data_IF_372946695629
#
_entry.id   IF_372946695629
#
_cell.length_a   1.000
_cell.length_b   1.000
_cell.length_c   1.000
_cell.angle_alpha   90.00
_cell.angle_beta   90.00
_cell.angle_gamma   90.00
#
_symmetry.space_group_name_H-M   'P 1'
#
loop_
_entity.id
_entity.type
_entity.pdbx_description
1 polymer ?
#
# COMPACT_ATOMS: atom_id res chain seq x y z
N UNK A 1 -19.30 -4.52 -70.81
CA UNK A 1 -18.50 -3.85 -69.78
C UNK A 1 -18.91 -3.72 -68.45
N UNK A 2 -18.32 -3.97 -67.54
CA UNK A 2 -17.07 -3.82 -66.70
C UNK A 2 -17.10 -4.26 -65.56
N UNK A 3 -16.87 -5.17 -65.03
CA UNK A 3 -15.21 -5.43 -64.33
C UNK A 3 -15.57 -4.40 -62.52
N UNK A 4 -15.26 -4.75 -61.76
CA UNK A 4 -14.11 -5.08 -60.71
C UNK A 4 -14.19 -5.37 -59.28
N UNK A 5 -14.36 -6.13 -58.25
CA UNK A 5 -13.26 -6.57 -57.74
C UNK A 5 -13.15 -5.41 -57.38
N UNK A 6 -12.69 -5.08 -55.69
CA UNK A 6 -11.26 -4.60 -54.43
C UNK A 6 -12.21 -3.46 -53.76
N UNK A 7 -11.53 -3.65 -51.94
CA UNK A 7 -9.85 -4.56 -52.05
C UNK A 7 -10.77 -5.21 -50.12
N UNK A 8 -9.96 -6.43 -49.98
CA UNK A 8 -9.75 -6.70 -48.47
C UNK A 8 -9.11 -5.84 -47.50
N UNK A 9 -9.56 -5.72 -46.60
CA UNK A 9 -8.55 -5.54 -45.07
C UNK A 9 -8.48 -6.63 -44.39
N UNK A 10 -7.28 -6.96 -44.70
CA UNK A 10 -6.46 -7.75 -43.79
C UNK A 10 -6.54 -7.21 -41.94
N UNK A 11 -6.64 -8.40 -40.91
CA UNK A 11 -5.40 -8.53 -40.01
C UNK A 11 -4.62 -7.52 -39.64
N UNK A 12 -3.76 -7.81 -38.71
CA UNK A 12 -4.45 -7.82 -37.01
C UNK A 12 -3.45 -6.94 -36.49
N UNK A 13 -4.13 -6.43 -34.95
CA UNK A 13 -3.09 -6.89 -33.55
C UNK A 13 -4.39 -7.44 -32.53
N UNK A 14 -4.45 -8.72 -32.86
CA UNK A 14 -3.80 -9.56 -31.70
C UNK A 14 -4.35 -8.86 -30.37
N UNK A 15 -5.18 -9.83 -29.62
CA UNK A 15 -5.23 -9.76 -28.24
C UNK A 15 -4.16 -10.45 -27.33
N UNK A 16 -3.18 -9.82 -26.87
CA UNK A 16 -2.23 -10.20 -26.10
C UNK A 16 -2.84 -10.54 -24.49
N UNK A 17 -3.29 -12.26 -24.44
CA UNK A 17 -3.05 -12.93 -23.66
C UNK A 17 -3.17 -12.36 -21.65
N UNK A 18 -4.15 -12.17 -21.25
CA UNK A 18 -4.53 -11.86 -19.65
C UNK A 18 -3.17 -13.31 -19.38
N UNK A 19 -1.96 -13.31 -19.29
CA UNK A 19 -1.54 -14.28 -18.15
C UNK A 19 -1.56 -14.00 -16.85
N UNK A 20 -2.45 -14.70 -15.77
CA UNK A 20 -2.25 -14.05 -14.25
C UNK A 20 -1.29 -13.11 -14.02
N UNK A 21 -1.62 -11.83 -13.77
CA UNK A 21 -0.54 -11.39 -13.60
C UNK A 21 0.31 -11.57 -11.74
N UNK A 22 1.60 -12.02 -11.70
CA UNK A 22 2.20 -11.94 -10.73
C UNK A 22 1.92 -10.18 -10.13
N UNK A 23 2.12 -10.01 -9.09
CA UNK A 23 2.53 -8.75 -8.64
C UNK A 23 3.62 -8.20 -9.61
N UNK A 24 3.06 -6.87 -9.63
CA UNK A 24 4.27 -6.16 -10.73
C UNK A 24 5.67 -6.22 -10.02
N UNK A 25 6.02 -6.13 -10.53
CA UNK A 25 7.69 -5.72 -10.08
C UNK A 25 8.04 -4.48 -9.69
N UNK A 26 8.94 -3.94 -8.84
CA UNK A 26 9.16 -2.94 -8.21
C UNK A 26 9.41 -1.98 -9.24
N UNK A 27 9.88 -2.03 -10.24
CA UNK A 27 10.19 -0.95 -11.68
C UNK A 27 9.11 -0.86 -12.38
N UNK A 28 7.76 -1.80 -12.27
CA UNK A 28 6.95 -1.42 -12.99
C UNK A 28 5.95 -0.24 -12.46
N UNK A 29 5.93 -0.19 -10.85
CA UNK A 29 5.08 0.41 -10.21
C UNK A 29 6.09 1.88 -10.27
N UNK A 30 7.22 1.64 -10.17
CA UNK A 30 8.27 3.25 -10.79
C UNK A 30 7.93 4.19 -11.77
N UNK A 31 7.95 2.41 -12.84
CA UNK A 31 7.99 3.45 -14.21
C UNK A 31 6.00 4.22 -14.52
N UNK A 32 5.32 3.59 -13.76
CA UNK A 32 4.17 3.87 -13.52
C UNK A 32 3.72 5.46 -12.52
N UNK A 33 4.46 5.57 -11.88
CA UNK A 33 4.62 6.40 -11.09
C UNK A 33 4.78 7.70 -12.08
N UNK A 34 6.64 7.47 -12.50
CA UNK A 34 7.02 8.59 -13.27
C UNK A 34 5.93 9.13 -14.36
N UNK A 35 5.01 7.69 -14.76
CA UNK A 35 4.24 8.39 -16.05
C UNK A 35 3.50 9.35 -15.61
N UNK A 36 2.67 8.64 -14.20
CA UNK A 36 1.83 9.94 -13.78
C UNK A 36 2.61 10.99 -13.58
N UNK A 37 3.40 11.05 -13.06
CA UNK A 37 3.87 12.50 -12.88
C UNK A 37 4.05 13.54 -13.89
N UNK A 38 5.02 13.19 -15.04
CA UNK A 38 5.11 13.42 -16.59
C UNK A 38 3.27 13.61 -16.98
N UNK A 39 2.69 12.80 -16.63
CA UNK A 39 1.21 12.68 -16.80
C UNK A 39 0.45 14.29 -16.54
N UNK A 40 0.82 14.59 -15.22
CA UNK A 40 0.20 15.72 -14.05
C UNK A 40 1.14 17.10 -14.74
N UNK A 41 2.42 16.81 -15.07
CA UNK A 41 3.27 17.64 -15.29
C UNK A 41 2.98 18.58 -16.63
N UNK A 42 1.84 17.98 -17.80
CA UNK A 42 1.96 17.78 -18.73
C UNK A 42 0.49 18.59 -18.68
N UNK A 43 -0.31 18.37 -17.69
CA UNK A 43 -1.66 18.89 -17.44
C UNK A 43 -2.79 18.23 -18.20
N UNK A 44 -1.96 17.29 -18.37
CA UNK A 44 -2.81 15.71 -19.47
C UNK A 44 -3.96 14.97 -18.21
N UNK A 45 -5.10 14.65 -19.00
CA UNK A 45 -5.85 13.72 -18.43
C UNK A 45 -5.72 12.40 -19.16
N UNK A 46 -5.34 10.85 -18.39
CA UNK A 46 -5.57 9.95 -18.79
C UNK A 46 -5.55 9.42 -19.98
N UNK A 47 -6.97 10.09 -20.50
CA UNK A 47 -7.75 10.57 -21.55
C UNK A 47 -6.74 10.96 -23.16
N UNK A 48 -6.29 11.48 -22.26
CA UNK A 48 -5.38 13.18 -23.49
C UNK A 48 -4.11 12.24 -23.81
N UNK A 49 -3.48 11.51 -22.82
CA UNK A 49 -2.14 10.87 -22.64
C UNK A 49 -2.59 9.98 -23.45
N UNK A 50 -3.41 8.93 -23.47
CA UNK A 50 -3.74 7.80 -24.48
C UNK A 50 -4.45 8.26 -26.08
N UNK A 51 -4.64 9.03 -26.13
CA UNK A 51 -4.93 10.22 -27.43
C UNK A 51 -3.60 10.01 -27.98
N UNK A 52 -2.94 10.94 -27.43
CA UNK A 52 -2.12 11.06 -27.68
C UNK A 52 -0.76 10.10 -28.06
N UNK A 53 -0.68 9.23 -27.95
CA UNK A 53 0.28 7.84 -27.33
C UNK A 53 -0.46 6.56 -28.27
N UNK A 54 -1.74 6.71 -28.82
CA UNK A 54 -2.39 5.93 -29.95
C UNK A 54 -3.11 4.62 -28.56
N UNK A 55 -3.49 4.61 -27.36
CA UNK A 55 -3.75 3.66 -27.10
C UNK A 55 -4.64 4.03 -26.12
N UNK A 56 -5.93 2.88 -24.79
CA UNK A 56 -6.95 3.01 -24.47
C UNK A 56 -6.28 3.96 -23.11
N UNK A 57 -7.34 4.84 -22.80
CA UNK A 57 -7.58 5.53 -21.59
C UNK A 57 -7.45 3.79 -19.82
N UNK A 58 -7.82 3.41 -20.40
CA UNK A 58 -7.45 1.53 -19.73
C UNK A 58 -6.22 1.07 -19.53
N UNK A 59 -5.35 1.12 -20.83
CA UNK A 59 -4.20 0.47 -20.87
C UNK A 59 -3.05 1.75 -19.77
N UNK A 60 -3.34 3.88 -20.10
CA UNK A 60 -2.91 4.10 -19.26
C UNK A 60 -2.93 3.93 -17.61
N UNK A 61 -4.29 4.00 -17.16
CA UNK A 61 -4.55 3.62 -16.07
C UNK A 61 -4.00 2.23 -15.33
N UNK A 62 -3.96 1.36 -16.52
CA UNK A 62 -3.25 0.15 -15.57
C UNK A 62 -1.98 -0.20 -15.61
N UNK A 63 -0.91 0.77 -16.33
CA UNK A 63 0.26 1.24 -16.44
C UNK A 63 0.80 2.41 -15.04
N UNK A 64 0.06 3.36 -14.94
CA UNK A 64 0.07 4.44 -13.65
C UNK A 64 -0.29 3.24 -12.44
N UNK A 65 -1.26 2.62 -12.34
CA UNK A 65 -1.00 1.83 -10.95
C UNK A 65 -0.41 0.52 -11.40
N UNK A 66 0.51 -0.02 -12.05
CA UNK A 66 1.21 -0.85 -12.01
C UNK A 66 0.42 -2.33 -11.66
N UNK A 67 -0.84 -2.42 -12.91
CA UNK A 67 -1.86 -3.65 -12.72
C UNK A 67 -1.06 -5.02 -13.61
N UNK A 68 0.08 -4.36 -14.28
CA UNK A 68 0.50 -5.04 -15.69
C UNK A 68 2.15 -4.82 -16.09
N UNK A 69 3.11 -5.42 -16.37
CA UNK A 69 4.35 -5.44 -16.98
C UNK A 69 4.19 -4.74 -18.43
N UNK A 70 4.33 -3.90 -18.91
CA UNK A 70 4.06 -3.55 -19.97
C UNK A 70 5.30 -3.77 -21.17
N UNK A 71 5.17 -3.45 -22.16
CA UNK A 71 6.53 -3.87 -23.20
C UNK A 71 7.22 -2.59 -23.48
N UNK A 72 8.85 -2.89 -23.34
CA UNK A 72 9.31 -1.52 -23.05
C UNK A 72 8.57 -0.47 -24.42
N UNK A 73 8.36 -0.89 -25.87
CA UNK A 73 7.67 -0.33 -26.75
C UNK A 73 6.59 0.37 -26.06
N UNK A 74 5.52 -0.20 -25.53
CA UNK A 74 4.79 0.37 -24.50
C UNK A 74 5.21 1.64 -23.85
N UNK A 75 5.89 1.60 -23.23
CA UNK A 75 7.04 2.45 -22.39
C UNK A 75 7.19 3.70 -22.85
N UNK A 76 8.26 3.21 -24.51
CA UNK A 76 8.59 4.37 -24.45
C UNK A 76 7.83 5.44 -25.60
N UNK A 77 6.49 4.56 -26.20
CA UNK A 77 5.37 5.43 -26.59
C UNK A 77 4.96 6.28 -26.01
N UNK A 78 4.48 5.86 -24.56
CA UNK A 78 4.09 6.80 -23.51
C UNK A 78 4.46 7.67 -23.50
N UNK A 79 5.85 7.82 -22.98
CA UNK A 79 7.06 9.01 -22.26
C UNK A 79 6.78 9.74 -23.73
N UNK A 80 7.08 9.05 -24.98
CA UNK A 80 7.28 9.96 -26.20
C UNK A 80 6.00 10.76 -26.75
N UNK A 81 4.91 10.50 -26.18
CA UNK A 81 3.73 11.23 -26.39
C UNK A 81 3.53 11.98 -25.30
N UNK A 82 4.38 12.11 -23.87
CA UNK A 82 4.60 13.12 -23.36
C UNK A 82 5.95 14.22 -23.96
N UNK A 83 6.89 13.50 -24.90
CA UNK A 83 7.86 14.55 -24.96
C UNK A 83 9.46 14.08 -24.19
N UNK A 84 9.13 13.16 -23.52
CA UNK A 84 10.23 12.53 -22.65
C UNK A 84 10.57 11.37 -23.26
N UNK A 85 12.28 11.04 -22.85
CA UNK A 85 12.75 9.86 -22.91
C UNK A 85 12.79 9.16 -21.45
N UNK A 86 12.85 7.67 -21.68
CA UNK A 86 12.97 7.16 -20.77
C UNK A 86 14.48 6.46 -20.74
N UNK A 87 15.28 6.56 -19.42
CA UNK A 87 16.60 6.26 -18.90
C UNK A 87 16.55 5.56 -17.70
N UNK A 88 16.95 4.38 -18.20
CA UNK A 88 17.48 3.47 -17.05
C UNK A 88 18.78 3.60 -16.67
N UNK A 89 18.80 3.57 -15.30
CA UNK A 89 20.12 3.41 -14.48
C UNK A 89 20.13 2.27 -13.35
N UNK A 90 21.14 1.65 -12.87
CA UNK A 90 21.32 0.60 -11.97
C UNK A 90 21.73 1.58 -10.20
N UNK A 91 21.19 0.99 -9.35
CA UNK A 91 21.39 1.23 -7.75
C UNK A 91 22.01 -0.04 -7.28
N UNK A 92 22.67 -0.11 -6.30
CA UNK A 92 22.93 -1.00 -5.56
C UNK A 92 21.89 -1.73 -4.78
N UNK A 93 21.45 -2.83 -4.70
CA UNK A 93 20.70 -3.68 -4.29
C UNK A 93 19.85 -3.62 -2.84
N UNK A 94 18.98 -3.26 -2.88
CA UNK A 94 18.30 -2.54 -1.38
C UNK A 94 18.52 -0.90 -1.15
N UNK A 95 19.48 -0.25 -1.63
CA UNK A 95 19.82 0.70 -1.68
C UNK A 95 18.44 2.19 -1.44
N UNK A 96 17.00 1.65 -1.70
CA UNK A 96 16.32 1.90 -1.47
C UNK A 96 15.61 2.01 -0.11
N UNK A 97 15.79 0.50 0.28
CA UNK A 97 15.84 0.23 1.34
C UNK A 97 16.30 0.24 2.62
N UNK A 98 18.21 0.91 2.35
CA UNK A 98 18.94 1.16 3.50
C UNK A 98 18.61 2.57 3.33
N UNK A 99 18.12 3.50 2.62
CA UNK A 99 17.62 4.57 3.00
C UNK A 99 16.41 4.96 3.45
N UNK A 100 15.47 4.01 3.39
CA UNK A 100 14.29 4.26 4.00
C UNK A 100 14.28 3.58 5.32
N UNK A 101 15.30 2.97 5.87
CA UNK A 101 15.71 2.45 7.46
C UNK A 101 16.73 3.66 7.98
N UNK A 102 17.99 3.89 7.16
CA UNK A 102 18.36 5.18 7.87
C UNK A 102 17.36 6.90 8.33
N UNK A 103 16.13 6.80 7.09
CA UNK A 103 15.56 7.60 7.43
C UNK A 103 14.30 7.06 8.95
N UNK A 104 13.78 6.23 9.12
CA UNK A 104 13.39 5.49 9.26
C UNK A 104 14.27 5.72 11.55
N UNK A 105 15.46 5.49 11.52
CA UNK A 105 16.45 5.69 12.26
C UNK A 105 16.39 7.20 12.57
N UNK A 106 16.40 8.10 11.60
CA UNK A 106 16.54 9.93 12.32
C UNK A 106 15.24 9.97 12.93
N UNK A 107 13.61 9.41 12.55
CA UNK A 107 12.67 10.00 12.91
C UNK A 107 12.20 9.19 13.47
N UNK A 108 12.12 8.24 13.75
CA UNK A 108 11.66 6.97 15.06
C UNK A 108 11.05 7.83 16.15
N UNK A 109 11.61 8.65 16.68
CA UNK A 109 10.94 8.82 18.28
C UNK A 109 9.28 9.72 17.98
N UNK A 110 9.92 10.36 16.91
CA UNK A 110 8.55 11.30 16.19
C UNK A 110 7.51 10.51 15.81
N UNK A 111 7.78 9.67 15.24
CA UNK A 111 6.85 8.81 14.17
C UNK A 111 6.18 8.02 15.50
N UNK A 112 6.78 7.84 16.50
CA UNK A 112 6.48 6.48 17.40
C UNK A 112 5.43 7.39 18.35
N UNK A 113 5.93 8.53 19.19
CA UNK A 113 4.79 9.52 19.84
C UNK A 113 3.71 9.83 19.09
N UNK A 114 3.84 10.11 17.28
CA UNK A 114 2.90 10.80 16.92
C UNK A 114 1.62 9.45 16.63
N UNK A 115 2.07 8.23 16.14
CA UNK A 115 0.98 7.23 16.24
C UNK A 115 0.47 6.77 17.21
N UNK A 116 1.41 7.05 18.84
CA UNK A 116 0.53 6.25 19.68
C UNK A 116 -0.30 8.03 20.01
N UNK A 117 -0.05 8.98 19.93
CA UNK A 117 -1.59 10.02 20.12
C UNK A 117 -2.27 9.44 19.32
N UNK A 118 -2.02 9.00 18.10
CA UNK A 118 -3.18 9.39 17.31
C UNK A 118 -4.30 7.34 17.72
N UNK A 119 -3.15 6.55 18.09
CA UNK A 119 -4.08 5.50 18.71
C UNK A 119 -4.84 5.22 19.61
N UNK A 120 -4.34 6.38 20.83
CA UNK A 120 -4.89 6.99 22.15
C UNK A 120 -6.22 7.50 21.69
N UNK A 121 -5.93 8.12 20.63
CA UNK A 121 -7.64 8.91 20.18
C UNK A 121 -8.37 8.33 19.94
N UNK A 122 -7.64 7.38 19.18
CA UNK A 122 -8.95 6.28 18.48
C UNK A 122 -9.76 5.11 19.71
N UNK A 123 -8.56 4.88 19.99
CA UNK A 123 -9.54 4.26 21.73
C UNK A 123 -10.32 4.64 22.15
N UNK A 124 -10.33 6.29 22.40
CA UNK A 124 -11.24 6.26 23.12
C UNK A 124 -12.91 5.91 22.84
N UNK A 125 -13.07 5.86 21.66
CA UNK A 125 -14.21 5.20 21.03
C UNK A 125 -14.44 3.57 21.30
N UNK A 126 -13.17 2.99 21.80
CA UNK A 126 -13.33 1.52 21.92
C UNK A 126 -14.23 1.01 22.66
N UNK A 127 -14.85 1.64 23.65
CA UNK A 127 -15.57 0.87 25.18
C UNK A 127 -15.26 -0.20 25.79
N UNK A 128 -14.15 0.14 25.65
CA UNK A 128 -12.94 -1.08 26.71
C UNK A 128 -12.49 -2.11 25.99
N UNK A 129 -12.37 -2.32 24.97
CA UNK A 129 -11.77 -3.25 23.90
C UNK A 129 -10.46 -3.83 23.78
N UNK A 130 -10.46 -5.42 24.21
CA UNK A 130 -8.73 -5.56 24.85
C UNK A 130 -8.37 -5.60 23.40
N UNK A 131 -7.06 -5.27 23.18
CA UNK A 131 -6.08 -4.96 22.18
C UNK A 131 -4.91 -4.95 22.31
N UNK A 132 -3.60 -5.47 21.33
CA UNK A 132 -2.33 -5.17 21.51
C UNK A 132 -1.99 -4.37 20.42
N UNK A 133 -0.51 -3.95 20.97
CA UNK A 133 -0.59 -3.00 19.17
C UNK A 133 0.50 -4.11 18.06
N UNK A 134 0.33 -4.06 17.16
CA UNK A 134 0.79 -4.64 16.08
C UNK A 134 1.30 -3.72 14.98
N UNK A 135 1.83 -4.70 14.00
CA UNK A 135 2.32 -4.08 12.42
C UNK A 135 3.47 -3.01 12.77
N UNK A 136 3.57 -1.97 12.12
CA UNK A 136 4.34 -1.03 12.25
C UNK A 136 4.97 -0.54 13.27
N UNK A 137 3.99 -0.34 13.96
CA UNK A 137 3.99 0.35 15.81
C UNK A 137 4.50 -0.37 16.37
N UNK A 138 3.90 -1.85 16.56
CA UNK A 138 5.06 -2.91 17.62
C UNK A 138 6.67 -3.27 16.99
N UNK A 139 6.28 -3.21 15.57
CA UNK A 139 7.68 -3.43 14.89
C UNK A 139 8.70 -2.31 15.46
N UNK A 140 8.27 -0.83 15.76
CA UNK A 140 9.07 0.28 15.89
C UNK A 140 9.33 0.47 17.44
N UNK A 141 8.39 0.00 18.20
CA UNK A 141 8.98 -0.23 19.71
C UNK A 141 9.42 -1.08 19.93
N UNK A 142 9.28 -1.99 19.41
CA UNK A 142 10.28 -3.01 19.82
C UNK A 142 11.87 -3.19 18.92
N UNK A 143 12.59 -1.67 18.21
CA UNK A 143 13.42 -1.20 17.76
C UNK A 143 13.49 -1.77 16.05
N UNK A 144 12.77 -2.14 15.59
CA UNK A 144 12.77 -2.33 14.07
C UNK A 144 12.26 -0.75 13.50
N UNK A 145 13.61 -0.39 12.65
CA UNK A 145 13.72 0.69 12.29
C UNK A 145 12.71 0.54 11.17
N UNK A 146 11.64 1.11 11.07
CA UNK A 146 10.62 1.27 9.76
C UNK A 146 9.70 2.73 10.56
N UNK A 147 9.35 3.56 9.57
CA UNK A 147 8.54 4.34 9.41
C UNK A 147 6.89 3.84 9.81
N UNK A 148 6.75 4.70 10.87
CA UNK A 148 5.36 4.48 11.29
C UNK A 148 4.28 5.18 10.70
N UNK A 149 3.04 4.70 9.70
CA UNK A 149 2.52 5.42 9.24
C UNK A 149 1.07 5.38 9.01
N UNK A 150 0.85 3.79 10.19
CA UNK A 150 -0.83 3.26 10.43
C UNK A 150 -0.67 3.46 11.74
N UNK A 151 -1.69 2.84 12.14
CA UNK A 151 -2.07 2.71 13.44
C UNK A 151 -2.64 0.96 13.47
N UNK A 152 -1.74 0.19 13.46
CA UNK A 152 -1.84 -1.55 13.56
C UNK A 152 -2.35 -2.14 14.89
N UNK A 153 -3.68 -2.50 15.03
CA UNK A 153 -3.93 -3.38 16.70
C UNK A 153 -4.50 -5.09 16.34
N UNK A 154 -4.07 -5.85 17.22
CA UNK A 154 -4.44 -7.35 16.86
C UNK A 154 -5.82 -7.13 17.88
N UNK A 155 -6.87 -7.66 17.78
CA UNK A 155 -8.16 -8.17 18.71
C UNK A 155 -8.53 -9.84 18.56
N UNK A 156 -8.68 -10.17 19.91
CA UNK A 156 -9.63 -11.25 19.93
C UNK A 156 -10.83 -11.45 18.52
N UNK A 157 -10.13 -12.86 17.87
CA UNK A 157 -11.38 -13.55 17.10
C UNK A 157 -13.05 -13.09 17.70
N UNK A 158 -12.88 -13.56 18.61
CA UNK A 158 -13.97 -13.43 19.89
C UNK A 158 -14.58 -12.25 20.10
N UNK A 159 -13.87 -11.30 20.06
CA UNK A 159 -14.48 -9.82 20.34
C UNK A 159 -14.65 -9.05 18.94
N UNK A 160 -14.72 -9.59 17.99
CA UNK A 160 -15.60 -8.94 17.20
C UNK A 160 -16.80 -8.69 16.53
N UNK A 161 -18.03 -8.80 17.88
CA UNK A 161 -18.63 -7.75 17.86
C UNK A 161 -18.02 -6.76 18.72
N UNK A 162 -17.22 -6.30 19.62
CA UNK A 162 -16.76 -5.46 20.51
C UNK A 162 -16.28 -4.37 19.49
N UNK A 163 -15.13 -5.25 18.58
CA UNK A 163 -14.49 -4.66 17.11
C UNK A 163 -15.92 -3.87 17.01
N UNK A 164 -16.65 -4.43 16.12
CA UNK A 164 -17.94 -4.11 15.24
C UNK A 164 -18.53 -2.58 16.14
N UNK A 165 -19.04 -2.56 17.02
CA UNK A 165 -19.48 -1.84 17.99
C UNK A 165 -18.46 -0.28 17.97
N UNK A 166 -16.85 -0.39 18.18
CA UNK A 166 -15.59 0.37 18.17
C UNK A 166 -15.94 0.82 16.76
N UNK A 167 -15.73 0.47 15.59
CA UNK A 167 -15.56 0.81 14.08
C UNK A 167 -16.57 1.89 14.03
N UNK A 168 -18.25 1.14 14.02
CA UNK A 168 -19.35 2.04 14.41
C UNK A 168 -19.29 3.25 14.62
N UNK A 169 -18.64 3.56 15.74
CA UNK A 169 -18.37 4.63 17.27
C UNK A 169 -17.36 5.90 16.03
N UNK A 170 -16.62 5.18 15.39
CA UNK A 170 -15.15 6.24 15.08
C UNK A 170 -16.02 6.88 14.13
N UNK A 171 -16.18 8.61 14.50
CA UNK A 171 -16.30 9.71 13.41
C UNK A 171 -15.32 9.21 11.89
N UNK A 172 -16.19 9.59 10.73
CA UNK A 172 -15.39 9.74 9.79
C UNK A 172 -14.81 8.58 9.44
N UNK A 173 -15.01 7.09 9.64
CA UNK A 173 -14.45 5.91 9.42
C UNK A 173 -14.63 5.53 8.06
N UNK A 174 -13.82 5.48 7.28
CA UNK A 174 -14.38 4.26 5.95
C UNK A 174 -13.27 3.36 5.50
N UNK A 175 -14.36 1.97 5.05
CA UNK A 175 -13.25 0.59 5.03
C UNK A 175 -12.40 1.23 3.83
N UNK A 176 -11.67 0.58 3.68
CA UNK A 176 -10.99 -0.24 2.48
C UNK A 176 -11.66 -0.67 1.21
N UNK A 177 -11.50 -0.12 0.36
CA UNK A 177 -12.00 -1.13 -0.66
C UNK A 177 -11.22 -1.78 -1.79
N UNK A 178 -11.07 -3.10 -1.81
CA UNK A 178 -9.98 -3.82 -2.73
C UNK A 178 -10.39 -3.70 -4.28
N UNK A 179 -11.63 -3.41 -4.92
CA UNK A 179 -12.25 -3.18 -6.36
C UNK A 179 -10.95 -2.11 -6.35
N UNK A 180 -11.60 -1.01 -5.46
CA UNK A 180 -10.63 0.54 -6.21
C UNK A 180 -9.74 0.93 -5.80
N UNK A 181 -9.36 -0.29 -4.38
CA UNK A 181 -8.00 0.56 -3.93
C UNK A 181 -7.76 1.86 -3.31
N UNK A 182 -8.88 2.01 -3.02
CA UNK A 182 -9.05 3.43 -1.85
C UNK A 182 -9.95 3.32 -1.20
N UNK A 183 -10.39 4.09 -0.23
CA UNK A 183 -10.94 4.13 0.81
C UNK A 183 -12.47 5.01 0.21
N UNK A 184 -13.02 4.04 -0.01
CA UNK A 184 -14.74 4.90 -0.73
C UNK A 184 -15.66 4.05 -0.65
N UNK A 185 -16.61 4.30 -0.68
CA UNK A 185 -18.32 3.69 -0.52
C UNK A 185 -18.29 3.51 1.35
N UNK A 186 -19.09 3.88 1.70
CA UNK A 186 -19.61 4.01 3.38
C UNK A 186 -19.61 2.98 4.06
N UNK A 187 -19.60 1.83 3.75
CA UNK A 187 -18.86 0.17 4.40
C UNK A 187 -17.95 0.38 5.42
N UNK A 188 -18.26 0.50 6.51
CA UNK A 188 -17.38 0.54 7.73
C UNK A 188 -17.43 -1.16 8.25
N UNK A 189 -18.35 -1.94 8.16
CA UNK A 189 -18.84 -3.07 8.87
C UNK A 189 -17.79 -3.91 9.03
N UNK A 190 -16.91 -4.86 10.20
CA UNK A 190 -15.94 -5.67 9.99
C UNK A 190 -16.16 -7.02 9.47
N UNK A 191 -17.72 -6.92 9.82
CA UNK A 191 -18.16 -8.50 9.63
C UNK A 191 -18.48 -8.81 7.77
N UNK A 192 -18.27 -7.85 6.89
CA UNK A 192 -18.26 -8.18 5.47
C UNK A 192 -16.56 -8.43 5.07
N UNK A 193 -16.72 -9.47 4.22
CA UNK A 193 -15.74 -9.89 3.66
C UNK A 193 -14.50 -9.35 3.41
N UNK A 194 -13.18 -9.24 3.57
CA UNK A 194 -12.24 -8.59 2.97
C UNK A 194 -11.30 -7.82 3.89
N UNK A 195 -10.38 -6.90 3.40
CA UNK A 195 -9.45 -6.53 5.00
C UNK A 195 -9.65 -5.68 5.52
N UNK A 196 -9.54 -5.79 6.76
CA UNK A 196 -10.10 -5.04 7.96
C UNK A 196 -9.09 -3.74 8.17
N UNK A 197 -9.42 -2.76 7.74
CA UNK A 197 -8.36 -1.66 7.30
C UNK A 197 -9.54 -0.56 6.79
N UNK A 198 -8.90 0.67 7.22
CA UNK A 198 -9.79 1.50 7.56
C UNK A 198 -9.24 3.07 7.46
N UNK A 199 -9.87 3.94 6.77
CA UNK A 199 -9.37 4.93 7.14
C UNK A 199 -9.80 6.07 8.41
N UNK A 200 -9.39 7.00 8.58
CA UNK A 200 -9.82 8.09 9.31
C UNK A 200 -9.41 9.01 9.51
N UNK A 201 -9.47 10.18 10.16
CA UNK A 201 -8.83 11.53 10.00
C UNK A 201 -7.84 11.49 11.05
N UNK A 202 -7.30 10.62 12.01
CA UNK A 202 -6.56 10.62 12.62
C UNK A 202 -5.03 10.05 12.04
N UNK A 203 -5.32 8.60 11.43
CA UNK A 203 -4.51 7.64 10.92
C UNK A 203 -5.52 6.71 10.06
N UNK A 204 -4.85 6.30 9.12
CA UNK A 204 -5.23 4.32 8.82
C UNK A 204 -5.23 3.72 10.02
N UNK A 205 -6.35 3.10 10.26
CA UNK A 205 -6.17 1.74 11.17
C UNK A 205 -6.65 0.36 10.37
N UNK A 206 -5.85 -0.41 10.72
CA UNK A 206 -5.81 -1.62 10.23
C UNK A 206 -5.65 -2.41 11.40
N UNK A 207 -6.57 -3.74 11.26
CA UNK A 207 -7.06 -4.70 12.48
C UNK A 207 -7.07 -5.76 12.25
N UNK A 208 -6.04 -6.72 13.01
CA UNK A 208 -5.26 -8.04 13.10
C UNK A 208 -6.98 -9.09 14.04
N UNK A 209 -7.63 -10.03 13.19
CA UNK A 209 -8.24 -11.18 14.26
C UNK A 209 -7.29 -11.89 14.48
N UNK A 210 -7.00 -12.33 15.90
CA UNK A 210 -6.46 -13.60 16.35
C UNK A 210 -7.50 -14.63 16.73
N UNK A 211 -6.79 -15.77 16.64
CA UNK A 211 -7.59 -17.03 16.77
C UNK A 211 -6.83 -17.27 18.67
N UNK A 212 -5.68 -17.15 19.01
CA UNK A 212 -5.21 -17.34 19.81
C UNK A 212 -4.43 -15.78 20.57
N UNK A 213 -4.93 -15.82 21.67
CA UNK A 213 -4.27 -14.21 22.34
C UNK A 213 -2.73 -14.20 22.64
N UNK A 214 -1.93 -13.32 22.38
CA UNK A 214 -0.47 -13.79 22.69
C UNK A 214 -0.40 -13.21 24.08
N UNK A 215 0.76 -13.60 24.57
CA UNK A 215 1.57 -13.21 25.80
C UNK A 215 1.94 -11.67 25.69
N UNK A 216 1.31 -10.61 25.62
CA UNK A 216 1.78 -8.86 25.69
C UNK A 216 2.90 -9.10 26.03
N UNK A 217 4.01 -8.09 25.41
CA UNK A 217 5.11 -7.65 25.48
C UNK A 217 5.14 -6.35 26.16
N UNK A 218 4.93 -5.85 27.11
CA UNK A 218 4.90 -4.24 27.94
C UNK A 218 6.41 -3.45 27.01
N UNK A 219 5.84 -1.93 26.51
CA UNK A 219 6.85 -1.74 26.29
C UNK A 219 6.81 -0.39 26.97
N UNK A 220 7.90 0.04 27.15
CA UNK A 220 7.69 1.64 27.60
C UNK A 220 7.93 2.73 26.54
N UNK A 221 6.65 3.55 26.14
CA UNK A 221 6.65 4.72 24.68
C UNK A 221 6.66 6.09 25.68
N UNK A 222 7.44 6.77 25.88
CA UNK A 222 7.45 8.11 26.99
C UNK A 222 7.46 7.60 28.42
N UNK A 223 5.56 8.50 28.50
CA UNK A 223 5.27 7.80 30.32
C UNK A 223 3.77 6.73 30.18
N UNK A 224 4.15 6.50 29.16
CA UNK A 224 3.07 5.46 29.63
C UNK A 224 3.66 3.35 28.89
N UNK A 225 3.13 2.73 29.39
CA UNK A 225 3.21 1.42 29.17
C UNK A 225 2.40 0.77 28.49
N UNK A 226 2.80 0.24 26.97
CA UNK A 226 1.57 -0.06 26.50
C UNK A 226 1.46 -1.59 25.75
N UNK A 227 0.78 -2.35 25.57
CA UNK A 227 0.63 -3.57 25.47
C UNK A 227 1.33 -3.94 23.60
N UNK A 228 2.40 -4.41 23.79
CA UNK A 228 2.68 -4.82 22.35
C UNK A 228 3.09 -6.57 21.70
N UNK A 229 2.63 -6.57 20.41
CA UNK A 229 2.59 -8.37 19.98
C UNK A 229 3.86 -8.30 19.80
N UNK A 230 4.29 -9.64 20.44
CA UNK A 230 5.73 -10.41 20.21
C UNK A 230 6.14 -10.08 19.04
N UNK A 231 7.27 -9.42 18.60
CA UNK A 231 8.68 -9.50 17.62
C UNK A 231 8.25 -10.22 16.83
N UNK A 232 8.36 -11.30 17.16
CA UNK A 232 8.91 -12.87 16.24
C UNK A 232 6.68 -12.85 15.94
N UNK A 233 6.28 -12.86 16.33
CA UNK A 233 5.02 -12.65 15.51
C UNK A 233 4.39 -11.81 14.91
N UNK A 234 4.90 -10.45 14.74
CA UNK A 234 5.07 -9.62 13.95
C UNK A 234 5.32 -10.17 13.01
N UNK A 235 7.25 -9.91 13.00
CA UNK A 235 7.50 -10.50 11.58
C UNK A 235 7.28 -11.65 11.00
N UNK A 236 6.42 -12.38 11.77
CA UNK A 236 6.68 -13.67 11.29
C UNK A 236 5.18 -13.54 9.85
N UNK A 237 4.29 -12.51 10.78
CA UNK A 237 2.76 -12.43 9.55
C UNK A 237 3.11 -11.15 9.04
N UNK A 238 4.01 -10.38 8.68
CA UNK A 238 4.86 -9.36 7.71
C UNK A 238 5.74 -9.87 7.09
N UNK A 239 6.28 -10.22 5.69
CA UNK A 239 7.10 -10.74 5.29
C UNK A 239 8.01 -9.29 4.72
N UNK A 240 7.46 -8.06 5.04
CA UNK A 240 7.96 -6.90 4.60
C UNK A 240 8.63 -6.02 5.48
N UNK A 241 8.31 -5.83 7.11
CA UNK A 241 9.06 -5.90 8.30
C UNK A 241 9.57 -6.81 8.34
N UNK A 242 9.48 -7.88 8.60
CA UNK A 242 10.96 -8.74 8.63
C UNK A 242 11.84 -8.66 7.66
N UNK A 243 11.66 -8.58 6.04
CA UNK A 243 12.88 -7.80 5.29
C UNK A 243 13.39 -6.60 5.76
N UNK A 244 12.92 -5.73 6.35
CA UNK A 244 13.17 -4.72 7.04
C UNK A 244 13.87 -5.01 8.44
N UNK A 245 13.70 -5.83 9.34
CA UNK A 245 14.38 -6.05 10.64
C UNK A 245 15.93 -6.41 10.29
N UNK A 246 15.56 -7.66 8.88
CA UNK A 246 16.43 -8.38 9.03
C UNK A 246 17.50 -8.15 7.96
N UNK A 247 17.52 -6.43 7.14
CA UNK A 247 18.47 -5.81 6.55
C UNK A 247 19.14 -4.79 7.83
N UNK A 248 18.87 -4.76 8.58
CA UNK A 248 18.79 -3.71 9.58
C UNK A 248 19.82 -3.90 10.50
N UNK A 249 19.84 -5.57 10.57
CA UNK A 249 20.45 -6.52 11.26
C UNK A 249 22.18 -6.06 10.63
N UNK A 250 22.36 -6.37 9.18
CA UNK A 250 23.48 -6.14 8.66
C UNK A 250 23.86 -4.80 8.43
N UNK A 251 22.94 -3.68 8.42
CA UNK A 251 23.62 -2.58 8.78
C UNK A 251 23.92 -1.74 10.14
N UNK A 252 23.98 -3.15 10.94
CA UNK A 252 23.69 -1.91 12.42
C UNK A 252 23.26 -1.22 12.91
N UNK A 253 22.11 -1.17 12.46
CA UNK A 253 20.73 -0.28 12.63
C UNK A 253 19.93 -0.61 13.60
#
# INVERSE_FOLDING_TARGET
MARGCGPRHDQAVSDDGAVAAAPAGRLNLRLGQLLRLERERARLSQRALAARAGTSQQCVSRFETGFYAPTTAVVERLFEALGCQVRADVEALDADLDESIAAACRERDDDIRFMLGNLRNLLRWSGGLDYVIDGELAAALQGVPVRVTRADVAVATADLPRLTDWIFALPNCERWNERWRDFVGADRDPNRPGPLRWWTPLAELRVRLLETWPTPVPVVAGAEEVPVRPLLDVLRDDPQLDRVARRARVLGA
#
